data_IF_438777374605
#
_entry.id   IF_438777374605
#
_cell.length_a   1.000
_cell.length_b   1.000
_cell.length_c   1.000
_cell.angle_alpha   90.00
_cell.angle_beta   90.00
_cell.angle_gamma   90.00
#
_symmetry.space_group_name_H-M   'P 1'
#
loop_
_entity.id
_entity.type
_entity.pdbx_description
1 polymer ?
#
# COMPACT_ATOMS: atom_id res chain seq x y z
N UNK A 1 26.09 18.20 -11.82
CA UNK A 1 26.77 17.81 -10.39
C UNK A 1 28.05 17.69 -10.67
N UNK A 2 28.99 17.58 -10.08
CA UNK A 2 30.79 17.97 -9.93
C UNK A 2 31.19 16.12 -9.76
N UNK A 3 31.38 15.79 -10.42
CA UNK A 3 31.88 13.93 -10.09
C UNK A 3 32.79 13.88 -9.31
N UNK A 4 33.50 13.35 -8.48
CA UNK A 4 34.78 12.88 -7.82
C UNK A 4 35.81 14.05 -8.34
N UNK A 5 36.30 12.82 -9.22
CA UNK A 5 37.41 13.63 -9.93
C UNK A 5 37.72 15.29 -10.47
N UNK A 6 36.73 15.98 -10.59
CA UNK A 6 36.29 17.12 -10.78
C UNK A 6 36.20 18.08 -9.61
N UNK A 7 35.61 17.86 -8.23
CA UNK A 7 35.97 18.14 -6.91
C UNK A 7 37.34 17.92 -6.67
N UNK A 8 37.93 16.48 -6.94
CA UNK A 8 39.67 16.73 -6.04
C UNK A 8 40.70 17.43 -7.46
N UNK A 9 40.03 17.64 -8.87
CA UNK A 9 41.17 18.52 -9.14
C UNK A 9 41.10 20.19 -8.99
N UNK A 10 39.57 19.97 -9.29
CA UNK A 10 39.46 21.80 -8.17
C UNK A 10 39.85 21.99 -7.23
N UNK A 11 40.27 20.81 -6.15
CA UNK A 11 40.95 20.82 -4.58
C UNK A 11 42.67 20.96 -5.04
N UNK A 12 43.01 20.29 -5.78
CA UNK A 12 44.34 20.39 -6.29
C UNK A 12 44.90 21.27 -6.95
N UNK A 13 44.18 22.13 -8.01
CA UNK A 13 44.29 23.12 -8.17
C UNK A 13 44.75 24.77 -7.55
N UNK A 14 43.31 24.45 -6.57
CA UNK A 14 43.15 25.32 -5.52
C UNK A 14 44.39 25.56 -4.73
N UNK A 15 45.23 24.64 -4.36
CA UNK A 15 46.34 23.93 -2.87
C UNK A 15 47.40 24.65 -3.75
N UNK A 16 47.84 24.27 -5.05
CA UNK A 16 49.13 24.46 -6.05
C UNK A 16 48.63 26.06 -6.30
N UNK A 17 47.75 26.71 -6.43
CA UNK A 17 47.97 28.12 -6.70
C UNK A 17 48.34 28.41 -5.70
N UNK A 18 47.40 28.51 -4.20
CA UNK A 18 47.74 28.97 -2.89
C UNK A 18 49.65 29.19 -2.53
N UNK A 19 49.43 27.80 -2.55
CA UNK A 19 51.40 27.96 -1.68
C UNK A 19 52.28 27.59 -3.25
N UNK A 20 52.03 27.09 -4.41
CA UNK A 20 52.74 27.33 -5.22
C UNK A 20 54.04 26.48 -5.84
N UNK A 21 53.42 25.32 -4.70
CA UNK A 21 54.06 24.38 -4.91
C UNK A 21 53.12 22.76 -5.42
N UNK A 22 53.68 21.94 -6.26
CA UNK A 22 53.01 20.91 -6.37
C UNK A 22 53.35 19.77 -5.49
N UNK A 23 52.18 18.63 -6.04
CA UNK A 23 52.26 17.55 -4.77
C UNK A 23 52.00 16.56 -5.76
N UNK A 24 53.39 15.23 -5.55
CA UNK A 24 52.79 14.14 -5.84
C UNK A 24 51.19 12.99 -5.03
N UNK A 25 50.71 12.66 -5.87
CA UNK A 25 49.40 12.09 -6.18
C UNK A 25 49.41 10.90 -4.66
N UNK A 26 50.56 10.65 -4.23
CA UNK A 26 50.70 9.55 -3.13
C UNK A 26 51.01 10.03 -1.39
N UNK A 27 51.18 11.66 -1.91
CA UNK A 27 51.75 12.47 -0.60
C UNK A 27 50.21 12.62 0.39
N UNK A 28 50.94 12.74 1.42
CA UNK A 28 49.86 12.86 2.74
C UNK A 28 48.92 14.37 1.98
N UNK A 29 48.82 15.11 1.69
CA UNK A 29 48.11 16.24 0.84
C UNK A 29 47.22 15.33 -0.14
N UNK A 30 47.84 14.70 -0.88
CA UNK A 30 46.53 14.42 -1.75
C UNK A 30 45.82 13.35 -1.36
N UNK A 31 46.24 12.57 -0.26
CA UNK A 31 45.47 11.57 0.44
C UNK A 31 44.40 12.22 1.59
N UNK A 32 44.29 13.44 2.21
CA UNK A 32 43.71 14.19 2.45
C UNK A 32 42.65 14.99 1.60
N UNK A 33 43.07 15.37 0.55
CA UNK A 33 42.18 16.16 -0.47
C UNK A 33 41.28 15.08 -1.07
N UNK A 34 41.70 13.75 -1.32
CA UNK A 34 41.14 12.34 -1.80
C UNK A 34 39.46 11.91 -0.53
N UNK A 35 40.34 12.12 0.62
CA UNK A 35 39.10 11.74 1.36
C UNK A 35 38.46 13.05 1.41
N UNK A 36 38.67 14.01 1.46
CA UNK A 36 37.98 15.39 1.77
C UNK A 36 36.60 15.94 0.42
N UNK A 37 37.34 15.38 -0.99
CA UNK A 37 36.68 15.63 -1.98
C UNK A 37 35.08 14.18 -2.09
N UNK A 38 35.82 13.19 -1.22
CA UNK A 38 35.11 11.99 -1.40
C UNK A 38 33.57 12.47 -0.57
N UNK A 39 33.87 13.16 0.69
CA UNK A 39 32.63 13.96 1.85
C UNK A 39 31.92 14.53 1.09
N UNK A 40 32.77 16.13 -0.13
CA UNK A 40 31.73 16.43 -0.68
C UNK A 40 31.14 16.27 -1.56
N UNK A 41 31.83 14.91 -2.26
CA UNK A 41 30.74 13.96 -3.15
C UNK A 41 29.43 13.65 -2.68
N UNK A 42 30.05 13.10 -1.65
CA UNK A 42 28.64 12.30 -0.62
C UNK A 42 27.56 13.47 -0.51
N UNK A 43 28.18 14.63 -0.13
CA UNK A 43 27.55 16.07 0.19
C UNK A 43 26.31 16.16 -0.67
N UNK A 44 26.68 16.52 -1.89
CA UNK A 44 26.37 16.82 -3.34
C UNK A 44 25.06 15.65 -3.33
N UNK A 45 25.78 14.38 -3.62
CA UNK A 45 25.05 13.49 -3.96
C UNK A 45 23.52 13.70 -3.07
N UNK A 46 23.63 13.65 -1.39
CA UNK A 46 22.70 13.77 -0.61
C UNK A 46 21.97 14.95 -0.66
N UNK A 47 22.49 16.01 -1.30
CA UNK A 47 21.75 17.00 -1.52
C UNK A 47 20.29 17.39 -3.23
N UNK A 48 21.40 16.13 -3.93
CA UNK A 48 20.64 16.06 -5.26
C UNK A 48 19.56 15.40 -5.06
N UNK A 49 19.72 14.27 -4.10
CA UNK A 49 18.47 13.26 -3.45
C UNK A 49 17.63 14.09 -2.78
N UNK A 50 17.77 14.85 -1.49
CA UNK A 50 16.67 15.68 -0.80
C UNK A 50 16.29 16.82 -2.04
N UNK A 51 16.47 17.35 -3.14
CA UNK A 51 15.93 18.18 -4.26
C UNK A 51 14.90 17.51 -4.72
N UNK A 52 15.20 16.19 -5.09
CA UNK A 52 14.33 15.00 -5.55
C UNK A 52 13.03 15.09 -5.02
N UNK A 53 13.20 14.69 -3.37
CA UNK A 53 12.28 14.66 -2.42
C UNK A 53 11.22 15.49 -1.96
N UNK A 54 11.76 16.66 -2.51
CA UNK A 54 10.67 18.36 -2.09
C UNK A 54 9.53 18.38 -3.23
N UNK A 55 9.55 17.63 -4.35
CA UNK A 55 8.17 17.23 -5.14
C UNK A 55 7.94 16.44 -4.96
N UNK A 56 6.20 16.32 -5.08
CA UNK A 56 5.47 15.11 -5.20
C UNK A 56 5.91 14.84 -6.44
N UNK A 57 6.11 15.50 -7.21
CA UNK A 57 6.50 14.59 -8.76
C UNK A 57 7.80 13.35 -8.46
N UNK A 58 8.66 13.82 -7.97
CA UNK A 58 10.08 13.30 -8.05
C UNK A 58 9.60 12.44 -6.20
N UNK A 59 9.69 12.94 -5.43
CA UNK A 59 9.38 12.19 -4.24
C UNK A 59 9.11 10.86 -4.30
N UNK A 60 9.61 9.83 -3.39
CA UNK A 60 9.20 8.38 -3.14
C UNK A 60 9.13 7.99 -1.36
N UNK A 61 8.48 6.73 -1.18
CA UNK A 61 8.17 6.55 0.11
C UNK A 61 7.63 7.17 0.51
N UNK A 62 8.33 7.35 2.36
CA UNK A 62 8.21 7.94 3.38
C UNK A 62 8.29 9.99 3.15
N UNK A 63 8.99 10.08 2.05
CA UNK A 63 8.96 11.34 1.59
C UNK A 63 7.91 11.85 0.68
N UNK A 64 7.20 10.80 0.24
CA UNK A 64 6.21 11.16 -0.52
C UNK A 64 5.04 11.07 0.03
N UNK A 65 5.01 10.41 1.43
CA UNK A 65 3.56 10.48 2.35
C UNK A 65 3.73 11.30 3.52
N UNK A 66 4.98 11.92 3.44
CA UNK A 66 4.87 13.25 4.34
C UNK A 66 4.35 14.31 3.24
N UNK A 67 4.77 14.42 2.66
CA UNK A 67 4.07 15.30 1.13
C UNK A 67 2.27 15.17 1.25
N UNK A 68 1.51 13.96 0.89
CA UNK A 68 0.72 13.36 0.69
C UNK A 68 -0.21 14.34 2.68
N UNK A 69 0.11 13.99 3.22
CA UNK A 69 -0.36 13.92 4.32
C UNK A 69 -0.42 15.66 4.82
N UNK A 70 0.61 16.76 4.06
CA UNK A 70 0.47 17.86 4.19
C UNK A 70 -1.27 18.72 3.42
N UNK A 71 -1.25 17.71 2.71
CA UNK A 71 -2.74 17.53 1.89
C UNK A 71 -3.85 17.03 2.75
N UNK A 72 -3.72 16.53 4.03
CA UNK A 72 -4.65 15.73 4.37
C UNK A 72 -5.05 14.16 3.93
N UNK A 73 -3.97 13.67 2.63
CA UNK A 73 -4.48 12.46 2.25
C UNK A 73 -3.19 11.84 2.81
N UNK A 74 -3.83 10.36 3.30
CA UNK A 74 -3.18 9.25 3.56
C UNK A 74 -2.67 7.97 2.48
N UNK A 75 -1.92 7.55 2.31
CA UNK A 75 -1.57 6.22 1.66
C UNK A 75 -2.40 5.42 1.98
N UNK A 76 -3.09 4.93 0.80
CA UNK A 76 -3.71 3.53 1.06
C UNK A 76 -3.03 2.37 1.92
N UNK A 77 -3.34 2.25 2.91
CA UNK A 77 -2.51 0.51 3.35
C UNK A 77 -3.28 -0.33 2.32
N UNK A 78 -2.20 -2.33 2.40
CA UNK A 78 -3.04 -2.97 1.85
C UNK A 78 -3.92 -3.54 3.06
N UNK A 79 -5.04 -4.39 2.31
CA UNK A 79 -6.35 -4.86 3.02
C UNK A 79 -5.48 -6.49 3.05
N UNK A 80 -6.66 -7.20 3.98
CA UNK A 80 -6.63 -8.66 3.82
C UNK A 80 -8.16 -9.33 3.15
N UNK A 81 -7.99 -9.83 2.29
CA UNK A 81 -9.39 -10.47 1.83
C UNK A 81 -9.71 -11.59 2.95
N UNK A 82 -11.27 -11.61 3.06
CA UNK A 82 -12.18 -12.28 3.65
C UNK A 82 -13.13 -13.08 3.61
N UNK A 83 -13.22 -13.75 3.55
CA UNK A 83 -14.09 -14.99 3.27
C UNK A 83 -14.73 -16.35 4.65
N UNK A 84 -15.01 -17.17 3.93
CA UNK A 84 -15.61 -18.37 4.92
C UNK A 84 -15.31 -19.58 4.59
N UNK A 85 -14.60 -20.56 5.66
CA UNK A 85 -13.64 -21.47 5.55
C UNK A 85 -14.58 -22.76 6.20
N UNK A 86 -14.94 -23.78 5.10
CA UNK A 86 -16.32 -24.80 5.48
C UNK A 86 -15.12 -26.11 5.69
N UNK A 87 -15.07 -26.50 7.27
CA UNK A 87 -14.47 -27.55 8.08
C UNK A 87 -15.59 -28.53 7.92
N UNK A 88 -14.90 -29.90 7.56
CA UNK A 88 -15.76 -31.31 7.61
C UNK A 88 -15.45 -32.38 7.96
N UNK A 89 -16.46 -33.07 8.82
CA UNK A 89 -16.10 -34.33 9.28
C UNK A 89 -16.98 -35.27 8.39
N UNK A 90 -16.42 -36.64 8.18
CA UNK A 90 -17.01 -37.76 7.92
C UNK A 90 -18.43 -38.38 8.17
N UNK A 91 -17.98 -38.51 9.57
CA UNK A 91 -19.30 -38.90 10.49
C UNK A 91 -19.79 -37.93 11.58
N UNK A 92 -21.15 -37.88 11.90
CA UNK A 92 -21.57 -37.17 12.86
C UNK A 92 -20.85 -37.35 14.08
N UNK A 93 -20.25 -36.48 14.96
CA UNK A 93 -20.06 -36.57 16.54
C UNK A 93 -21.10 -36.81 17.57
N UNK A 94 -21.20 -37.44 18.44
CA UNK A 94 -21.60 -37.56 19.66
C UNK A 94 -21.87 -36.41 20.74
N UNK A 95 -20.84 -34.89 20.20
CA UNK A 95 -20.26 -33.56 21.20
C UNK A 95 -20.06 -33.03 20.20
N UNK A 96 -19.96 -31.72 20.38
CA UNK A 96 -19.90 -30.85 19.91
C UNK A 96 -17.86 -30.41 19.47
N UNK A 97 -17.71 -30.06 18.70
CA UNK A 97 -16.22 -30.04 17.77
C UNK A 97 -16.29 -28.54 17.95
N UNK A 98 -15.36 -28.03 18.52
CA UNK A 98 -14.80 -26.35 18.74
C UNK A 98 -13.78 -25.79 17.73
N UNK A 99 -14.27 -25.47 16.93
CA UNK A 99 -13.07 -24.54 16.01
C UNK A 99 -13.06 -22.90 16.10
N UNK A 100 -11.51 -22.94 16.95
CA UNK A 100 -11.18 -21.53 17.76
C UNK A 100 -10.33 -20.75 16.50
N UNK A 101 -11.07 -19.38 17.54
CA UNK A 101 -10.35 -18.50 16.61
C UNK A 101 -8.81 -18.79 16.45
N UNK A 102 -8.33 -18.64 15.21
CA UNK A 102 -6.86 -18.70 15.03
C UNK A 102 -6.42 -20.16 14.46
N UNK A 103 -7.72 -20.81 13.73
CA UNK A 103 -7.20 -22.06 13.06
C UNK A 103 -6.58 -21.26 11.99
N UNK A 104 -5.64 -22.68 11.31
CA UNK A 104 -4.91 -21.73 10.06
C UNK A 104 -5.17 -22.74 8.93
N UNK A 105 -5.84 -22.77 7.68
CA UNK A 105 -6.07 -23.38 6.31
C UNK A 105 -5.31 -22.60 5.35
N UNK A 106 -4.50 -23.34 4.89
CA UNK A 106 -3.83 -22.76 2.88
C UNK A 106 -4.26 -23.42 2.15
N UNK A 107 -3.82 -22.87 0.76
CA UNK A 107 -3.85 -22.81 -0.11
C UNK A 107 -2.76 -24.47 -0.75
N UNK A 108 -3.09 -24.75 -1.41
CA UNK A 108 -2.14 -25.89 -2.21
C UNK A 108 -1.29 -25.52 -2.93
N UNK A 109 -1.15 -24.50 -3.24
CA UNK A 109 0.01 -24.12 -4.32
C UNK A 109 1.67 -23.39 -3.34
N UNK A 110 2.46 -23.53 -4.97
CA UNK A 110 3.95 -23.63 -4.13
C UNK A 110 4.42 -22.72 -3.40
N UNK A 111 3.55 -21.53 -3.39
CA UNK A 111 3.66 -20.48 -2.14
C UNK A 111 2.15 -20.13 -1.54
N UNK A 112 1.97 -21.15 -0.51
CA UNK A 112 0.87 -21.06 -0.20
C UNK A 112 0.71 -20.19 0.73
N UNK A 113 -1.13 -19.51 0.48
CA UNK A 113 -1.46 -18.46 1.07
C UNK A 113 -2.80 -19.19 2.19
N UNK A 114 -1.92 -18.53 3.19
CA UNK A 114 -2.50 -18.98 4.42
C UNK A 114 -3.86 -17.95 5.32
N UNK A 115 -5.29 -18.54 5.52
CA UNK A 115 -6.42 -18.23 6.22
C UNK A 115 -6.04 -18.36 7.54
N UNK A 116 -6.71 -17.23 8.31
CA UNK A 116 -6.90 -17.80 9.47
C UNK A 116 -8.28 -17.23 9.89
N UNK A 117 -9.01 -18.08 11.41
CA UNK A 117 -10.64 -17.92 11.52
C UNK A 117 -10.11 -16.76 12.34
N UNK A 118 -11.41 -15.87 12.23
CA UNK A 118 -11.01 -14.64 12.99
C UNK A 118 -12.46 -14.73 14.26
N UNK A 119 -13.61 -16.23 14.50
CA UNK A 119 -14.12 -16.47 15.35
C UNK A 119 -14.07 -17.68 15.72
N UNK A 120 -14.63 -17.69 17.16
CA UNK A 120 -14.97 -19.41 17.05
C UNK A 120 -16.09 -19.72 17.11
N UNK A 121 -16.23 -20.88 16.40
CA UNK A 121 -17.23 -21.50 15.90
C UNK A 121 -17.34 -23.13 16.34
N UNK A 122 -18.66 -23.79 16.13
CA UNK A 122 -18.89 -25.30 16.47
C UNK A 122 -19.87 -26.48 15.50
N UNK A 123 -18.96 -27.03 15.43
CA UNK A 123 -20.07 -28.39 14.50
C UNK A 123 -20.83 -28.90 16.04
N UNK A 124 -21.62 -28.63 16.22
CA UNK A 124 -22.96 -29.36 16.67
C UNK A 124 -23.00 -30.85 16.57
N UNK A 125 -23.40 -31.11 18.27
CA UNK A 125 -23.61 -33.24 17.76
C UNK A 125 -24.39 -33.06 16.88
N UNK A 126 -24.12 -34.17 16.01
CA UNK A 126 -24.87 -34.81 14.84
C UNK A 126 -24.74 -33.97 13.60
N UNK A 127 -24.28 -32.99 13.10
CA UNK A 127 -23.85 -32.14 12.32
C UNK A 127 -22.40 -32.96 11.28
N UNK A 128 -22.33 -32.47 10.59
CA UNK A 128 -21.18 -33.20 9.61
C UNK A 128 -19.56 -31.85 9.58
N UNK A 129 -20.62 -30.22 9.72
CA UNK A 129 -20.18 -29.19 8.81
C UNK A 129 -20.16 -28.22 9.77
N UNK A 130 -19.42 -27.27 9.53
CA UNK A 130 -19.13 -25.70 10.01
C UNK A 130 -18.65 -24.78 9.31
N UNK A 131 -19.03 -23.57 9.20
CA UNK A 131 -18.68 -22.21 8.10
C UNK A 131 -18.32 -21.86 9.06
N UNK A 132 -16.58 -21.03 8.76
CA UNK A 132 -16.19 -20.04 9.99
C UNK A 132 -15.61 -19.27 9.10
N UNK A 133 -15.86 -17.39 9.77
CA UNK A 133 -14.95 -16.64 8.82
C UNK A 133 -13.74 -16.58 9.69
N UNK A 134 -13.05 -16.24 8.12
CA UNK A 134 -11.65 -16.31 8.15
C UNK A 134 -11.12 -15.16 7.24
N UNK A 135 -9.64 -14.72 7.40
CA UNK A 135 -9.39 -13.23 6.82
C UNK A 135 -7.77 -14.12 6.48
N UNK A 136 -7.02 -13.55 5.29
CA UNK A 136 -5.86 -13.80 4.88
C UNK A 136 -5.01 -13.26 6.40
N UNK A 137 -4.16 -14.09 6.14
CA UNK A 137 -3.23 -14.14 6.93
C UNK A 137 -1.92 -12.63 6.47
N UNK A 138 -2.08 -12.20 5.80
CA UNK A 138 -1.18 -11.30 5.27
C UNK A 138 -1.91 -10.53 4.25
N UNK A 139 -1.96 -9.14 4.40
CA UNK A 139 -2.52 -8.33 3.35
C UNK A 139 -2.43 -8.32 1.81
N UNK A 140 -2.93 -8.21 1.23
CA UNK A 140 -2.82 -8.07 -0.46
C UNK A 140 -3.67 -8.71 -1.21
N UNK A 141 -4.00 -8.25 -2.63
CA UNK A 141 -4.57 -8.96 -3.72
C UNK A 141 -4.11 -10.93 -3.63
N UNK A 142 -3.39 -10.87 -3.45
CA UNK A 142 -2.87 -12.48 -3.56
C UNK A 142 -4.14 -13.47 -2.42
N UNK A 143 -4.23 -12.40 -1.51
CA UNK A 143 -5.43 -13.30 -0.88
C UNK A 143 -6.46 -13.61 -1.20
N UNK A 144 -6.69 -12.88 -2.59
CA UNK A 144 -8.52 -13.19 -2.86
C UNK A 144 -8.25 -14.59 -4.29
N UNK A 145 -8.79 -15.61 -3.49
CA UNK A 145 -8.90 -17.00 -4.04
C UNK A 145 -10.62 -17.51 -4.20
N UNK A 146 -9.74 -18.40 -5.62
CA UNK A 146 -11.35 -18.69 -5.62
C UNK A 146 -11.98 -19.86 -4.74
N UNK A 147 -12.95 -20.61 -4.97
CA UNK A 147 -13.53 -21.30 -4.46
C UNK A 147 -12.87 -22.59 -4.74
N UNK A 148 -13.00 -23.31 -3.70
CA UNK A 148 -12.09 -24.23 -3.06
C UNK A 148 -10.94 -24.55 -3.34
N UNK A 149 -10.04 -23.52 -2.89
CA UNK A 149 -8.58 -23.19 -3.21
C UNK A 149 -7.96 -23.40 -1.88
N UNK A 150 -8.43 -22.93 -0.73
CA UNK A 150 -7.88 -23.36 0.36
C UNK A 150 -8.49 -24.90 1.22
N UNK A 151 -8.05 -25.56 0.96
CA UNK A 151 -7.76 -27.09 1.06
C UNK A 151 -6.69 -27.67 1.82
N UNK A 152 -5.89 -26.84 2.38
CA UNK A 152 -4.99 -27.76 3.11
C UNK A 152 -5.03 -27.35 4.80
N UNK A 153 -5.43 -27.77 5.72
CA UNK A 153 -5.33 -28.20 7.09
C UNK A 153 -4.06 -27.62 7.82
N UNK A 154 -3.35 -26.69 8.28
CA UNK A 154 -2.26 -26.21 8.55
C UNK A 154 -2.08 -26.43 10.41
N UNK A 155 -3.06 -25.63 11.00
CA UNK A 155 -3.58 -25.75 12.58
C UNK A 155 -5.10 -26.24 12.45
N UNK A 156 -5.62 -27.05 12.82
CA UNK A 156 -7.14 -27.18 13.10
C UNK A 156 -6.82 -28.47 13.82
N UNK A 157 -8.39 -28.73 14.78
CA UNK A 157 -8.61 -29.45 15.26
C UNK A 157 -8.04 -31.34 14.99
N UNK A 158 -7.94 -31.73 15.19
CA UNK A 158 -7.60 -33.15 15.02
C UNK A 158 -9.09 -34.26 14.37
N UNK A 159 -9.73 -33.72 14.85
CA UNK A 159 -11.34 -34.34 14.50
C UNK A 159 -11.99 -33.55 13.07
N UNK A 160 -11.11 -32.52 12.37
CA UNK A 160 -11.74 -32.22 11.42
C UNK A 160 -10.69 -33.19 10.12
N UNK A 161 -11.52 -33.04 9.48
CA UNK A 161 -10.63 -34.02 7.67
C UNK A 161 -10.21 -33.57 6.65
N UNK A 162 -11.58 -32.78 6.69
CA UNK A 162 -11.30 -31.69 5.35
C UNK A 162 -12.14 -30.41 5.57
N UNK A 163 -11.12 -29.65 4.96
CA UNK A 163 -11.54 -28.49 4.83
C UNK A 163 -11.32 -27.72 3.72
N UNK A 164 -12.18 -26.35 2.95
CA UNK A 164 -12.56 -25.78 1.84
C UNK A 164 -13.16 -24.52 2.06
N UNK A 165 -12.96 -23.67 1.42
CA UNK A 165 -13.73 -22.50 1.06
C UNK A 165 -14.71 -22.48 0.41
N UNK A 166 -16.03 -22.52 0.05
CA UNK A 166 -17.38 -23.42 -0.82
C UNK A 166 -17.57 -21.41 -1.60
N UNK A 167 -16.70 -20.31 -1.36
CA UNK A 167 -17.25 -18.85 -1.77
C UNK A 167 -15.56 -18.81 -1.94
N UNK A 168 -16.10 -17.03 -2.74
CA UNK A 168 -14.76 -16.85 -3.04
C UNK A 168 -13.74 -15.88 -1.96
N UNK A 169 -13.05 -15.78 -1.77
CA UNK A 169 -12.04 -15.00 -0.71
C UNK A 169 -12.08 -13.55 -1.71
N UNK A 170 -12.50 -12.62 -1.07
CA UNK A 170 -12.32 -11.34 -1.46
C UNK A 170 -12.01 -9.88 -0.55
N UNK A 171 -11.98 -8.69 -1.16
CA UNK A 171 -11.27 -7.50 -0.62
C UNK A 171 -10.02 -6.75 -0.05
N UNK A 172 -9.18 -8.25 -0.55
CA UNK A 172 -7.68 -8.33 -0.22
C UNK A 172 -7.45 -7.15 -1.88
N UNK A 173 -6.33 -6.25 -1.02
CA UNK A 173 -6.38 -4.90 -2.02
C UNK A 173 -4.58 -4.80 -1.61
N UNK A 174 -3.66 -4.56 -2.67
CA UNK A 174 -2.48 -4.20 -1.94
C UNK A 174 -2.17 -2.46 -1.66
N UNK A 175 -0.91 -2.38 -1.48
CA UNK A 175 -0.85 -0.71 -0.77
C UNK A 175 -0.78 -0.34 -1.85
N UNK A 176 -1.57 1.49 -1.96
CA UNK A 176 -0.88 1.79 -2.56
C UNK A 176 0.14 2.31 -3.08
N UNK A 177 0.64 2.24 -4.47
CA UNK A 177 1.72 2.42 -5.00
C UNK A 177 2.46 3.94 -4.77
N UNK A 178 3.47 4.40 -4.77
CA UNK A 178 4.20 6.12 -5.49
C UNK A 178 3.36 6.57 -6.52
N UNK A 179 3.07 6.17 -7.40
CA UNK A 179 2.41 6.34 -8.90
C UNK A 179 1.14 7.06 -8.49
N UNK A 180 -0.10 5.83 -7.74
CA UNK A 180 -1.32 5.86 -7.61
C UNK A 180 -0.97 7.22 -6.46
N UNK A 181 -0.16 7.08 -5.35
CA UNK A 181 -0.25 8.23 -4.55
C UNK A 181 0.02 9.56 -5.11
N UNK A 182 1.06 9.36 -6.43
CA UNK A 182 1.42 11.00 -6.72
C UNK A 182 -0.12 11.66 -7.68
N UNK A 183 -0.37 10.29 -8.42
CA UNK A 183 -1.89 10.90 -8.89
C UNK A 183 -2.86 11.64 -7.93
N UNK A 184 -3.00 10.67 -6.79
CA UNK A 184 -4.29 11.69 -6.01
C UNK A 184 -3.69 12.88 -5.31
N UNK A 185 -2.41 13.41 -4.90
CA UNK A 185 -2.09 14.30 -5.04
C UNK A 185 -2.13 15.89 -5.72
N UNK A 186 -1.50 15.36 -6.88
CA UNK A 186 -1.87 15.76 -7.98
C UNK A 186 -3.59 16.15 -8.49
N UNK A 187 -4.13 15.29 -8.57
CA UNK A 187 -5.46 15.45 -8.34
C UNK A 187 -6.72 16.47 -7.74
N UNK A 188 -5.59 16.76 -5.98
CA UNK A 188 -6.24 17.67 -5.29
C UNK A 188 -5.43 18.89 -5.55
N UNK A 189 -4.76 19.05 -6.64
CA UNK A 189 -3.94 20.53 -6.74
C UNK A 189 -4.82 20.80 -8.37
N UNK A 190 -5.48 20.36 -9.04
CA UNK A 190 -6.08 20.27 -9.88
C UNK A 190 -7.74 20.33 -9.83
N UNK A 191 -8.46 19.59 -8.53
CA UNK A 191 -9.91 19.46 -8.34
C UNK A 191 -9.69 20.20 -6.78
N UNK A 192 -9.10 21.60 -6.98
CA UNK A 192 -9.40 22.74 -5.94
C UNK A 192 -11.06 22.81 -5.91
N UNK A 193 -11.56 22.67 -4.74
CA UNK A 193 -13.13 23.10 -4.25
C UNK A 193 -12.93 25.02 -3.51
N UNK A 194 -13.48 25.64 -4.33
CA UNK A 194 -13.33 26.99 -4.38
C UNK A 194 -14.91 27.32 -4.18
N UNK A 195 -15.65 26.35 -3.86
CA UNK A 195 -17.15 26.85 -3.03
C UNK A 195 -18.06 26.72 -4.52
N UNK A 196 -17.72 27.32 -5.69
CA UNK A 196 -18.63 27.94 -6.52
C UNK A 196 -18.24 26.87 -7.64
N UNK A 197 -17.16 25.73 -8.33
CA UNK A 197 -17.06 25.03 -9.29
C UNK A 197 -17.04 23.70 -9.02
N UNK A 198 -17.54 22.70 -10.10
CA UNK A 198 -17.50 21.23 -10.42
C UNK A 198 -17.06 20.81 -9.00
N UNK A 199 -15.92 20.78 -9.20
CA UNK A 199 -15.11 19.97 -7.84
C UNK A 199 -15.98 20.40 -6.33
N UNK A 200 -16.65 21.48 -6.19
CA UNK A 200 -17.33 21.89 -4.80
C UNK A 200 -18.35 20.63 -4.78
N UNK A 201 -19.16 21.05 -5.78
CA UNK A 201 -20.52 19.82 -6.05
C UNK A 201 -19.98 18.53 -5.89
N UNK A 202 -19.24 18.16 -6.46
CA UNK A 202 -19.35 16.85 -6.59
C UNK A 202 -18.40 16.28 -5.07
N UNK A 203 -17.97 17.16 -4.20
CA UNK A 203 -17.32 16.83 -3.35
C UNK A 203 -18.44 16.87 -1.83
N UNK A 204 -19.25 17.71 -2.04
CA UNK A 204 -20.29 17.85 -1.42
C UNK A 204 -21.43 16.80 -1.34
N UNK A 205 -21.71 16.11 -2.70
CA UNK A 205 -22.69 15.09 -3.11
C UNK A 205 -21.52 13.84 -2.25
N UNK A 206 -20.42 14.08 -2.15
CA UNK A 206 -19.98 12.51 -1.59
C UNK A 206 -19.34 12.29 -0.26
N UNK A 207 -20.54 13.71 0.45
CA UNK A 207 -20.38 13.90 1.76
C UNK A 207 -22.00 13.50 1.68
N UNK A 208 -22.53 12.89 0.99
CA UNK A 208 -23.99 12.32 1.56
C UNK A 208 -23.49 10.62 1.66
N UNK A 209 -24.24 10.07 2.96
CA UNK A 209 -24.00 8.58 2.81
C UNK A 209 -24.94 8.38 1.99
N UNK A 210 -23.76 7.06 1.24
CA UNK A 210 -24.71 5.50 0.15
C UNK A 210 -24.18 6.21 -1.25
N UNK A 211 -23.55 7.77 -1.34
CA UNK A 211 -23.14 8.12 -2.50
C UNK A 211 -21.30 7.37 -2.68
N UNK A 212 -21.51 6.78 -4.27
CA UNK A 212 -20.14 6.01 -4.39
C UNK A 212 -19.20 7.11 -5.25
N UNK A 213 -20.13 7.58 -6.09
CA UNK A 213 -19.34 8.40 -7.19
C UNK A 213 -20.70 9.63 -7.40
N UNK A 214 -19.97 10.94 -7.97
CA UNK A 214 -20.26 12.04 -8.01
C UNK A 214 -19.67 12.96 -9.36
N UNK A 215 -20.55 13.31 -10.34
CA UNK A 215 -19.99 14.05 -11.36
C UNK A 215 -20.98 15.49 -11.51
N UNK A 216 -20.44 16.77 -11.55
CA UNK A 216 -21.06 18.06 -11.47
C UNK A 216 -20.64 18.76 -12.55
N UNK A 217 -21.50 19.34 -13.55
CA UNK A 217 -21.66 19.89 -15.11
C UNK A 217 -22.47 21.59 -14.80
N UNK A 218 -21.24 22.25 -15.00
CA UNK A 218 -22.09 23.68 -14.84
C UNK A 218 -22.47 24.44 -15.85
N UNK A 219 -23.90 25.12 -15.57
CA UNK A 219 -23.75 26.18 -17.03
C UNK A 219 -25.10 25.23 -18.16
N UNK A 220 -25.61 23.73 -17.39
CA UNK A 220 -26.63 23.08 -18.05
C UNK A 220 -28.03 23.80 -18.33
N UNK A 221 -28.41 24.91 -18.03
CA UNK A 221 -29.68 25.21 -18.19
C UNK A 221 -29.10 26.70 -18.13
N UNK A 222 -27.95 27.31 -18.42
CA UNK A 222 -27.68 28.93 -18.24
C UNK A 222 -27.10 29.01 -17.08
N UNK A 223 -26.56 30.33 -17.03
CA UNK A 223 -25.67 31.18 -16.11
C UNK A 223 -26.18 30.98 -14.67
N UNK A 224 -25.39 30.11 -13.78
CA UNK A 224 -25.88 30.30 -12.25
C UNK A 224 -26.04 28.62 -11.90
N UNK A 225 -26.52 27.42 -12.83
CA UNK A 225 -26.97 26.30 -12.90
C UNK A 225 -26.02 24.85 -12.71
N UNK A 226 -25.88 24.54 -11.63
CA UNK A 226 -25.10 22.90 -11.68
C UNK A 226 -26.28 21.47 -11.77
N UNK A 227 -25.93 20.85 -12.94
CA UNK A 227 -26.34 19.83 -12.44
C UNK A 227 -24.82 18.47 -12.15
N UNK A 228 -25.43 18.61 -10.57
CA UNK A 228 -25.06 16.87 -10.09
C UNK A 228 -25.49 15.90 -10.44
N UNK A 229 -24.91 14.86 -11.06
CA UNK A 229 -25.39 12.90 -11.44
C UNK A 229 -24.02 11.98 -9.87
N UNK A 230 -25.08 11.90 -9.35
CA UNK A 230 -24.44 10.71 -8.50
C UNK A 230 -24.85 9.20 -8.90
N UNK A 231 -23.93 8.17 -8.40
CA UNK A 231 -24.40 7.32 -8.43
C UNK A 231 -24.37 6.41 -6.62
N UNK A 232 -25.21 5.88 -6.27
CA UNK A 232 -25.63 5.42 -5.43
C UNK A 232 -25.61 3.85 -5.12
N UNK A 233 -24.99 3.44 -4.19
CA UNK A 233 -24.89 2.07 -3.96
C UNK A 233 -26.63 1.35 -2.96
N UNK A 234 -27.17 0.90 -3.84
CA UNK A 234 -28.08 0.22 -3.50
C UNK A 234 -27.84 -0.69 -3.20
N UNK A 235 -27.61 -1.19 -1.16
CA UNK A 235 -27.11 -2.88 -1.38
C UNK A 235 -28.45 -3.05 -1.06
N UNK A 236 -28.95 -4.25 -2.08
CA UNK A 236 -29.74 -5.35 -2.22
C UNK A 236 -29.26 -6.15 -0.85
#
# INVERSE_FOLDING_TARGET
METYDEIYGRMKNAYERETGDSFNEVSDIAIRLKVLAGEIFKLQTNLEWWKRQMFAVSASGECLDKLASQRGIERKKAMKSTGEITFNISQPCSHDIVIPKGCVVATADLVPIRFVTTEDEEISAGNTLVSVYAEAEQAGSNGNIGLGCAVVPVSVPTEIETVTNREKFTGGCDAETDDELRKRIRDTYINTSNGTNAAYYEQLALTVDGVAKASAVGKVRGVGTVNVLSLIHISE
#
